data_IF_349373011033
#
_entry.id   IF_349373011033
#
_cell.length_a   1.000
_cell.length_b   1.000
_cell.length_c   1.000
_cell.angle_alpha   90.00
_cell.angle_beta   90.00
_cell.angle_gamma   90.00
#
_symmetry.space_group_name_H-M   'P 1'
#
loop_
_entity.id
_entity.type
_entity.pdbx_description
1 polymer ?
#
# COMPACT_ATOMS: atom_id res chain seq x y z
N UNK A 1 13.12 0.97 -9.79
CA UNK A 1 12.24 1.23 -9.20
C UNK A 1 12.14 1.19 -7.99
N UNK A 2 11.45 1.85 -6.94
CA UNK A 2 10.94 1.49 -5.60
C UNK A 2 9.60 0.67 -5.69
N UNK A 3 9.38 -0.04 -4.06
CA UNK A 3 8.59 -0.48 -3.71
C UNK A 3 7.28 0.11 -3.86
N UNK A 4 7.32 1.26 -3.39
CA UNK A 4 6.24 2.34 -3.17
C UNK A 4 5.66 2.57 -5.03
N UNK A 5 6.37 2.84 -5.68
CA UNK A 5 6.09 2.72 -6.96
C UNK A 5 5.88 1.87 -7.78
N UNK A 6 6.05 0.69 -7.43
CA UNK A 6 5.30 -0.21 -7.86
C UNK A 6 4.36 -1.10 -7.37
N UNK A 7 3.74 -0.47 -6.19
CA UNK A 7 2.33 -0.89 -5.59
C UNK A 7 1.43 0.58 -6.54
N UNK A 8 2.24 1.44 -6.56
CA UNK A 8 1.35 3.09 -7.34
C UNK A 8 1.21 2.58 -8.42
N UNK A 9 2.21 1.84 -9.34
CA UNK A 9 1.93 1.32 -10.70
C UNK A 9 1.30 0.42 -10.58
N UNK A 10 0.87 -0.64 -10.11
CA UNK A 10 -0.08 -2.14 -10.02
C UNK A 10 -1.45 -1.52 -9.61
N UNK A 11 -2.17 -0.20 -8.71
CA UNK A 11 -3.07 0.32 -8.75
C UNK A 11 -3.59 1.15 -9.46
N UNK A 12 -2.44 1.73 -10.36
CA UNK A 12 -3.12 2.67 -11.67
C UNK A 12 -3.20 1.54 -12.69
N UNK A 13 -3.01 0.42 -12.70
CA UNK A 13 -3.04 -0.36 -13.73
C UNK A 13 -4.69 -1.39 -13.26
N UNK A 14 -5.16 -1.39 -12.24
CA UNK A 14 -6.33 -1.74 -11.89
C UNK A 14 -7.37 -1.07 -12.02
N UNK A 15 -7.01 0.28 -12.19
CA UNK A 15 -8.09 1.70 -12.19
C UNK A 15 -8.76 1.45 -10.87
N UNK A 16 -7.97 1.61 -9.61
CA UNK A 16 -8.43 1.87 -8.54
C UNK A 16 -7.72 3.30 -7.96
N UNK A 17 -8.99 3.46 -7.98
CA UNK A 17 -8.52 5.35 -6.90
C UNK A 17 -8.01 5.21 -5.68
N UNK A 18 -7.08 5.80 -5.59
CA UNK A 18 -5.92 5.77 -3.90
C UNK A 18 -5.60 7.30 -4.07
N UNK A 19 -5.40 7.56 -2.41
CA UNK A 19 -4.57 8.33 -2.31
C UNK A 19 -3.13 8.19 -2.03
N UNK A 20 -2.58 9.25 -2.56
CA UNK A 20 -0.91 9.06 -1.80
C UNK A 20 -0.64 9.99 -0.92
N UNK A 21 -0.13 9.22 0.35
CA UNK A 21 0.16 10.05 1.72
C UNK A 21 1.83 10.08 1.53
N UNK A 22 2.21 10.97 1.56
CA UNK A 22 4.01 11.03 1.51
C UNK A 22 4.58 10.77 3.25
N UNK A 23 5.55 9.88 3.33
CA UNK A 23 6.47 10.02 4.88
C UNK A 23 7.94 10.24 4.52
N UNK A 24 8.19 10.93 5.76
CA UNK A 24 9.54 11.51 5.68
C UNK A 24 10.04 10.59 4.95
N UNK A 25 11.54 10.85 4.34
CA UNK A 25 12.49 10.26 3.72
C UNK A 25 13.25 9.73 4.81
N UNK A 26 13.94 10.01 5.85
CA UNK A 26 14.28 9.45 7.21
C UNK A 26 13.07 8.35 7.87
N UNK A 27 13.66 7.21 7.76
CA UNK A 27 12.84 6.05 8.39
C UNK A 27 12.46 6.07 9.89
N UNK A 28 13.65 6.96 10.24
CA UNK A 28 13.33 7.07 12.28
C UNK A 28 12.34 8.03 12.44
N UNK A 29 11.59 9.14 11.44
CA UNK A 29 10.48 10.37 11.51
C UNK A 29 9.26 9.51 11.09
N UNK A 30 9.19 8.07 10.64
CA UNK A 30 8.24 7.57 10.33
C UNK A 30 6.99 6.98 11.56
N UNK A 31 6.54 8.01 12.14
CA UNK A 31 5.87 7.65 13.61
C UNK A 31 4.29 7.16 13.29
N UNK A 32 3.82 8.04 12.40
CA UNK A 32 2.80 7.34 12.10
C UNK A 32 2.70 5.60 11.38
N UNK A 33 3.59 5.64 10.78
CA UNK A 33 4.02 4.05 10.38
C UNK A 33 3.97 3.29 11.34
N UNK A 34 4.95 3.41 12.65
CA UNK A 34 4.72 2.76 13.37
C UNK A 34 3.87 2.65 13.83
N UNK A 35 3.00 3.46 14.39
CA UNK A 35 1.57 3.62 15.27
C UNK A 35 0.69 2.53 14.38
N UNK A 36 0.92 2.72 12.67
CA UNK A 36 -0.46 1.62 11.77
C UNK A 36 0.58 0.20 12.49
N UNK A 37 1.39 0.30 12.33
CA UNK A 37 2.43 -1.27 11.52
C UNK A 37 3.37 -2.07 12.56
N UNK A 38 3.23 -1.41 13.69
CA UNK A 38 4.44 -1.70 14.80
C UNK A 38 5.95 -1.72 13.95
N UNK A 39 6.20 -1.25 12.69
CA UNK A 39 7.35 -1.05 12.04
C UNK A 39 6.82 0.25 11.18
N UNK A 40 8.50 0.88 10.69
CA UNK A 40 8.72 2.13 10.09
C UNK A 40 8.91 1.96 8.48
N UNK A 41 8.47 0.85 8.11
CA UNK A 41 9.36 0.35 6.30
C UNK A 41 7.64 0.92 5.75
N UNK A 42 8.20 0.62 4.78
CA UNK A 42 7.06 1.66 3.26
C UNK A 42 7.12 0.43 2.14
N UNK A 43 6.14 0.00 1.41
CA UNK A 43 5.10 0.67 1.39
C UNK A 43 3.88 0.19 2.28
N UNK A 44 3.33 0.61 2.56
CA UNK A 44 1.86 0.44 3.42
C UNK A 44 0.69 1.18 2.84
N UNK A 45 -0.53 0.37 2.99
CA UNK A 45 -1.86 0.19 2.16
C UNK A 45 -2.57 0.12 2.98
N UNK A 46 -3.95 0.94 3.34
CA UNK A 46 -4.78 0.94 3.84
C UNK A 46 -6.01 0.89 3.16
N UNK A 47 -6.99 -0.03 3.16
CA UNK A 47 -8.33 -0.54 2.43
C UNK A 47 -9.22 -0.95 3.75
N UNK A 48 -9.97 0.31 4.28
CA UNK A 48 -11.03 0.23 5.42
C UNK A 48 -10.16 0.21 6.49
N UNK A 49 -10.59 -1.17 7.30
CA UNK A 49 -10.13 -1.47 8.25
C UNK A 49 -8.41 -1.96 8.22
N UNK A 50 -8.64 -2.66 7.51
CA UNK A 50 -6.91 -3.58 6.61
C UNK A 50 -5.95 -2.08 6.05
N UNK A 51 -4.86 -2.61 7.22
CA UNK A 51 -3.68 -2.82 7.17
C UNK A 51 -2.50 -3.35 6.57
N UNK A 52 -2.49 -3.36 5.41
CA UNK A 52 -1.23 -4.43 4.53
C UNK A 52 0.01 -3.53 4.38
N UNK A 53 0.99 -4.49 4.70
CA UNK A 53 2.09 -4.15 4.76
C UNK A 53 3.30 -5.15 3.92
N UNK A 54 4.38 -4.81 3.76
CA UNK A 54 4.89 -5.98 2.71
C UNK A 54 4.83 -5.27 0.72
N UNK A 55 5.72 -5.42 0.27
CA UNK A 55 5.09 -4.66 -0.86
C UNK A 55 5.01 -5.58 -1.87
N UNK A 56 5.19 -7.63 -1.55
CA UNK A 56 4.57 -8.46 -2.07
C UNK A 56 3.23 -9.04 -1.77
N UNK A 57 2.85 -8.90 -0.27
CA UNK A 57 1.50 -9.02 0.05
C UNK A 57 0.40 -8.22 -0.57
N UNK A 58 1.05 -6.51 -0.62
CA UNK A 58 0.29 -5.60 -1.15
C UNK A 58 -0.23 -5.55 -2.78
N UNK A 59 0.70 -6.20 -3.27
CA UNK A 59 0.48 -6.37 -5.31
C UNK A 59 -0.67 -8.11 -4.88
N UNK A 60 0.04 -8.95 -4.10
CA UNK A 60 -1.44 -10.20 -3.95
C UNK A 60 -2.38 -9.46 -3.58
N UNK A 61 -2.61 -8.71 -2.47
CA UNK A 61 -3.67 -7.89 -2.36
C UNK A 61 -5.02 -7.07 -3.38
N UNK A 62 -4.27 -6.14 -4.15
CA UNK A 62 -4.54 -5.59 -5.12
C UNK A 62 -4.86 -6.58 -6.06
N UNK A 63 -4.12 -7.52 -6.67
CA UNK A 63 -4.85 -8.61 -7.34
C UNK A 63 -6.09 -9.48 -6.58
N UNK A 64 -6.16 -9.68 -5.65
CA UNK A 64 -6.71 -9.92 -5.13
C UNK A 64 -8.83 -9.13 -5.08
N UNK A 65 -8.07 -7.90 -4.98
CA UNK A 65 -9.24 -6.81 -4.99
C UNK A 65 -9.76 -6.17 -6.18
N UNK A 66 -8.91 -6.38 -7.70
CA UNK A 66 -9.45 -6.53 -8.58
C UNK A 66 -10.34 -7.05 -9.60
N UNK A 67 -9.75 -8.99 -8.68
CA UNK A 67 -10.69 -9.71 -9.07
C UNK A 67 -11.96 -10.00 -8.61
N UNK A 68 -12.23 -9.51 -7.42
CA UNK A 68 -13.64 -9.42 -6.46
C UNK A 68 -14.13 -8.43 -6.94
N UNK A 69 -13.82 -7.14 -7.56
CA UNK A 69 -14.69 -6.03 -8.11
C UNK A 69 -15.01 -6.08 -9.43
N UNK A 70 -13.87 -7.33 -10.02
CA UNK A 70 -14.71 -7.59 -11.80
C UNK A 70 -15.32 -8.63 -11.67
N UNK A 71 -15.68 -9.65 -10.53
CA UNK A 71 -16.81 -10.28 -10.53
C UNK A 71 -18.22 -9.96 -9.79
N UNK A 72 -18.27 -8.72 -9.83
CA UNK A 72 -19.42 -8.29 -8.96
C UNK A 72 -20.24 -7.51 -9.75
#
# INVERSE_FOLDING_TARGET
MCACGKVARRLRRADIDYEEVRVPVQRRHRDEIDELTGQRWVPVLVHGDEVIHDSRRILEYIDWLESSWRAA
#
